data_IF_968515130472
#
_entry.id   IF_968515130472
#
_cell.length_a   1.000
_cell.length_b   1.000
_cell.length_c   1.000
_cell.angle_alpha   90.00
_cell.angle_beta   90.00
_cell.angle_gamma   90.00
#
_symmetry.space_group_name_H-M   'P 1'
#
loop_
_entity.id
_entity.type
_entity.pdbx_description
1 polymer ?
#
# COMPACT_ATOMS: atom_id res chain seq x y z
N UNK A 1 -17.77 -5.10 1.60
CA UNK A 1 -17.89 -4.70 0.19
C UNK A 1 -16.87 -5.49 -0.63
N UNK A 2 -17.24 -6.04 -1.80
CA UNK A 2 -16.53 -7.12 -2.66
C UNK A 2 -15.07 -6.02 -2.94
N UNK A 3 -14.01 -7.14 -2.41
CA UNK A 3 -12.94 -7.01 -2.19
C UNK A 3 -12.07 -6.58 -3.69
N UNK A 4 -12.08 -7.29 -4.62
CA UNK A 4 -12.00 -6.78 -6.38
C UNK A 4 -12.39 -5.32 -6.57
N UNK A 5 -13.30 -4.81 -6.16
CA UNK A 5 -13.31 -3.26 -6.64
C UNK A 5 -12.62 -2.69 -6.01
N UNK A 6 -11.93 -2.68 -5.29
CA UNK A 6 -10.95 -1.79 -4.31
C UNK A 6 -9.81 -1.93 -5.02
N UNK A 7 -9.57 -3.45 -5.26
CA UNK A 7 -8.12 -3.39 -5.94
C UNK A 7 -8.15 -3.11 -7.49
N UNK A 8 -9.34 -2.59 -8.42
CA UNK A 8 -9.49 -1.99 -9.57
C UNK A 8 -9.49 -0.34 -9.16
N UNK A 9 -10.33 -0.05 -8.35
CA UNK A 9 -10.53 1.64 -8.38
C UNK A 9 -9.30 1.96 -7.71
N UNK A 10 -8.28 1.34 -6.76
CA UNK A 10 -7.28 2.39 -6.78
C UNK A 10 -6.06 1.30 -7.81
N UNK A 11 -6.02 0.78 -8.36
CA UNK A 11 -5.13 -0.16 -9.27
C UNK A 11 -4.70 1.14 -10.08
N UNK A 12 -3.33 0.74 -10.46
CA UNK A 12 -2.40 1.20 -10.89
C UNK A 12 -2.07 2.65 -11.34
N UNK A 13 -3.18 3.46 -11.60
CA UNK A 13 -3.11 4.79 -12.40
C UNK A 13 -2.89 5.76 -11.29
N UNK A 14 -3.42 6.10 -10.19
CA UNK A 14 -3.35 7.09 -9.72
C UNK A 14 -2.25 6.70 -8.63
N UNK A 15 -2.14 5.54 -8.11
CA UNK A 15 -0.37 5.23 -7.03
C UNK A 15 0.85 5.58 -8.25
N UNK A 16 0.23 4.87 -9.64
CA UNK A 16 2.00 5.11 -10.47
C UNK A 16 2.13 6.09 -11.12
N UNK A 17 0.90 7.29 -11.27
CA UNK A 17 1.16 8.37 -11.59
C UNK A 17 1.97 9.23 -10.87
N UNK A 18 1.63 8.78 -9.29
CA UNK A 18 2.15 9.49 -7.89
C UNK A 18 3.50 9.17 -7.79
N UNK A 19 4.02 7.96 -8.02
CA UNK A 19 5.14 7.03 -8.74
C UNK A 19 5.89 8.13 -9.22
N UNK A 20 6.00 8.00 -10.50
CA UNK A 20 6.00 8.41 -11.57
C UNK A 20 6.32 10.36 -11.67
N UNK A 21 5.38 10.74 -11.49
CA UNK A 21 5.44 12.20 -11.73
C UNK A 21 5.72 12.86 -10.30
N UNK A 22 5.38 11.90 -9.18
CA UNK A 22 5.93 13.25 -7.78
C UNK A 22 7.17 12.25 -7.17
N UNK A 23 7.12 10.79 -6.95
CA UNK A 23 8.17 10.57 -5.76
C UNK A 23 9.82 10.47 -6.51
N UNK A 24 9.28 9.95 -7.79
CA UNK A 24 10.10 9.74 -8.84
C UNK A 24 11.14 10.91 -9.44
N UNK A 25 10.03 11.90 -9.24
CA UNK A 25 10.56 13.59 -9.60
C UNK A 25 11.31 14.25 -8.55
N UNK A 26 10.88 13.72 -7.66
CA UNK A 26 11.88 14.42 -6.25
C UNK A 26 13.23 13.58 -5.92
N UNK A 27 13.20 12.35 -6.95
CA UNK A 27 14.40 11.47 -6.30
C UNK A 27 14.42 10.13 -5.35
N UNK A 28 13.07 10.10 -5.17
CA UNK A 28 12.86 8.88 -4.41
C UNK A 28 12.59 7.36 -4.84
N UNK A 29 13.61 6.97 -5.51
CA UNK A 29 13.68 5.57 -5.52
C UNK A 29 14.49 4.50 -5.07
N UNK A 30 13.99 3.22 -4.96
CA UNK A 30 13.12 2.78 -5.79
C UNK A 30 11.65 2.77 -4.34
N UNK A 31 10.69 2.88 -4.85
CA UNK A 31 8.97 3.29 -4.18
C UNK A 31 8.59 1.92 -4.11
N UNK A 32 8.45 1.17 -2.90
CA UNK A 32 7.82 -0.07 -2.72
C UNK A 32 6.19 0.02 -1.96
N UNK A 33 5.18 -0.18 -3.17
CA UNK A 33 3.93 0.07 -2.44
C UNK A 33 3.34 -1.16 -2.68
N UNK A 34 3.14 -1.41 -0.83
CA UNK A 34 1.38 -2.01 0.02
C UNK A 34 0.42 -1.80 -0.43
N UNK A 35 -0.63 -2.65 -1.34
CA UNK A 35 -1.94 -2.02 -1.21
C UNK A 35 -3.06 -3.17 -0.05
N UNK A 36 -3.46 -2.65 0.59
CA UNK A 36 -4.20 -3.46 1.55
C UNK A 36 -5.91 -3.40 1.37
N UNK A 37 -6.38 -4.02 1.20
CA UNK A 37 -7.85 -3.64 0.66
C UNK A 37 -8.71 -4.61 1.82
N UNK A 38 -10.20 -4.19 1.69
CA UNK A 38 -11.08 -4.79 2.50
C UNK A 38 -10.92 -4.60 4.29
N UNK A 39 -10.34 -3.06 3.95
CA UNK A 39 -10.24 -2.92 5.56
C UNK A 39 -11.55 -2.73 6.64
N UNK A 40 -12.37 -2.53 6.18
CA UNK A 40 -13.92 -2.26 6.56
C UNK A 40 -14.39 -3.63 7.70
N UNK A 41 -13.53 -4.36 6.29
CA UNK A 41 -13.50 -5.98 7.29
C UNK A 41 -12.66 -7.02 8.09
N UNK A 42 -12.00 -5.76 7.77
CA UNK A 42 -10.26 -6.06 8.62
C UNK A 42 -9.94 -6.55 10.66
N UNK A 43 -10.90 -6.55 11.13
CA UNK A 43 -11.66 -6.41 12.46
C UNK A 43 -9.91 -5.68 13.05
N UNK A 44 -10.00 -5.63 14.40
CA UNK A 44 -8.97 -5.61 15.23
C UNK A 44 -7.80 -6.30 15.49
N UNK A 45 -7.74 -7.50 14.62
CA UNK A 45 -6.96 -8.56 14.97
C UNK A 45 -6.26 -8.23 13.63
N UNK A 46 -7.21 -8.41 12.52
CA UNK A 46 -6.22 -8.10 11.30
C UNK A 46 -5.96 -6.37 11.03
N UNK A 47 -6.06 -5.61 11.82
CA UNK A 47 -5.34 -4.33 11.45
C UNK A 47 -3.97 -4.53 12.50
N UNK A 48 -3.86 -5.32 13.58
CA UNK A 48 -2.90 -6.21 14.40
C UNK A 48 -1.97 -6.35 13.70
N UNK A 49 -1.96 -7.76 12.64
CA UNK A 49 -1.71 -7.89 12.13
C UNK A 49 -0.73 -7.29 11.03
N UNK A 50 -1.33 -6.76 10.06
CA UNK A 50 -1.33 -5.48 9.44
C UNK A 50 0.04 -4.53 9.61
N UNK A 51 -0.17 -4.24 10.76
CA UNK A 51 0.60 -3.36 11.29
C UNK A 51 2.10 -4.11 11.83
N UNK A 52 1.94 -5.38 12.39
CA UNK A 52 3.17 -6.46 12.54
C UNK A 52 3.96 -6.37 11.58
N UNK A 53 3.03 -6.61 10.41
CA UNK A 53 4.24 -6.81 9.23
C UNK A 53 4.05 -5.44 8.22
N UNK A 54 3.83 -3.66 8.59
CA UNK A 54 4.13 -2.94 8.25
C UNK A 54 5.68 -2.64 8.79
N UNK A 55 5.77 -2.91 10.35
CA UNK A 55 6.62 -3.24 11.37
C UNK A 55 8.18 -3.28 11.10
N UNK A 56 8.20 -4.70 10.18
CA UNK A 56 9.18 -5.75 10.08
C UNK A 56 9.20 -5.30 8.29
N UNK A 57 8.47 -4.72 7.68
CA UNK A 57 9.03 -4.23 6.03
C UNK A 57 9.45 -3.32 6.51
N UNK A 58 9.40 -1.84 7.64
CA UNK A 58 10.14 -0.77 7.57
C UNK A 58 11.62 -1.03 8.51
N UNK A 59 11.92 -2.53 9.62
CA UNK A 59 12.36 -2.94 9.99
C UNK A 59 13.49 -3.47 8.93
N UNK A 60 13.08 -3.97 7.42
CA UNK A 60 13.78 -4.71 6.79
C UNK A 60 14.14 -3.65 5.44
N UNK A 61 14.01 -2.55 5.41
CA UNK A 61 14.13 -1.19 4.85
C UNK A 61 15.78 -0.87 4.79
N UNK A 62 16.27 -1.71 4.18
CA UNK A 62 17.66 -1.10 3.74
C UNK A 62 17.83 0.19 2.70
#
# INVERSE_FOLDING_TARGET
MPTIVYRWYFRASGVRSLERNILSFVGIDPVRETLIGGVDRLGADGVAEWKAQLDRLGAAAE
#
